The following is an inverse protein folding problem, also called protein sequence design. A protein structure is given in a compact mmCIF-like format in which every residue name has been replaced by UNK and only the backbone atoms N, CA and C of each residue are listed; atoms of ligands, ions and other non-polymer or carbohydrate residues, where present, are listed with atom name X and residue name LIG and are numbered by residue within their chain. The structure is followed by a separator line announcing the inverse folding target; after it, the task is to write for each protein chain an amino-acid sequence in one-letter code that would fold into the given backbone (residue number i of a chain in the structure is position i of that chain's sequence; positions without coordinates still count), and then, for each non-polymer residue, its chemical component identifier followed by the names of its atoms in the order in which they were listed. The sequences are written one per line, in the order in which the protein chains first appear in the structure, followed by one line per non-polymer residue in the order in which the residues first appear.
data_IF_517475223641
#
_entry.id   IF_517475223641
#
_cell.length_a   1.000
_cell.length_b   1.000
_cell.length_c   1.000
_cell.angle_alpha   90.00
_cell.angle_beta   90.00
_cell.angle_gamma   90.00
#
_symmetry.space_group_name_H-M   'P 1'
#
loop_
_entity.id
_entity.type
_entity.pdbx_description
1 polymer ?
#
# COMPACT_ATOMS: atom_id res chain seq x y z
N UNK A 1 17.46 1.30 -12.22
CA UNK A 1 17.06 2.25 -11.16
C UNK A 1 16.20 3.42 -11.43
N UNK A 2 16.07 3.76 -12.52
CA UNK A 2 14.95 4.87 -12.81
C UNK A 2 13.57 3.96 -12.08
N UNK A 3 13.40 2.85 -13.32
CA UNK A 3 12.11 1.88 -13.03
C UNK A 3 11.85 1.74 -11.51
N UNK A 4 12.88 1.34 -10.55
CA UNK A 4 12.85 0.70 -9.48
C UNK A 4 12.33 1.55 -8.59
N UNK A 5 12.43 3.23 -8.69
CA UNK A 5 11.85 4.00 -8.08
C UNK A 5 10.14 3.87 -8.22
N UNK A 6 10.05 4.20 -9.85
CA UNK A 6 8.62 4.62 -10.30
C UNK A 6 7.89 3.33 -9.41
N UNK A 7 8.42 2.28 -9.68
CA UNK A 7 7.80 0.99 -8.86
C UNK A 7 7.35 1.16 -7.28
N UNK A 8 8.57 1.52 -6.27
CA UNK A 8 8.34 1.85 -5.19
C UNK A 8 7.28 2.95 -5.09
N UNK A 9 7.61 4.16 -5.70
CA UNK A 9 6.14 5.04 -6.09
C UNK A 9 4.74 4.35 -5.89
N UNK A 10 4.77 4.04 -6.86
CA UNK A 10 3.57 3.68 -7.53
C UNK A 10 2.83 2.01 -6.35
N UNK A 11 3.96 1.62 -5.55
CA UNK A 11 3.24 0.75 -4.67
C UNK A 11 2.88 1.15 -3.31
N UNK A 12 3.48 2.33 -2.74
CA UNK A 12 3.18 3.29 -2.04
C UNK A 12 1.72 4.21 -2.34
N UNK A 13 1.59 4.56 -3.06
CA UNK A 13 0.10 5.20 -3.91
C UNK A 13 -0.83 4.13 -3.47
N UNK A 14 -0.49 3.08 -4.48
CA UNK A 14 -1.33 1.95 -4.26
C UNK A 14 -1.77 1.36 -2.72
N UNK A 15 -0.75 1.14 -1.91
CA UNK A 15 -0.88 0.63 -0.69
C UNK A 15 -2.01 1.95 0.13
N UNK A 16 -1.56 3.24 -0.10
CA UNK A 16 -2.42 4.29 0.60
C UNK A 16 -4.01 4.54 0.19
N UNK A 17 -3.65 4.85 -1.34
CA UNK A 17 -5.24 4.04 -1.94
C UNK A 17 -6.09 3.12 -1.34
N UNK A 18 -5.42 1.79 -1.12
CA UNK A 18 -6.18 0.33 -0.42
C UNK A 18 -6.65 0.84 0.86
N UNK A 19 -6.26 1.43 1.65
CA UNK A 19 -7.13 1.87 2.85
C UNK A 19 -8.23 2.63 2.81
N UNK A 20 -8.53 3.91 1.94
CA UNK A 20 -9.88 4.82 2.07
C UNK A 20 -10.87 3.78 1.32
N UNK A 21 -9.92 3.19 0.41
CA UNK A 21 -10.79 2.45 -0.29
C UNK A 21 -11.70 0.89 0.45
N UNK A 22 -11.05 0.24 1.50
CA UNK A 22 -11.41 -0.85 2.17
C UNK A 22 -12.59 0.16 3.47
N UNK A 23 -12.44 1.39 3.55
CA UNK A 23 -13.72 1.80 4.71
C UNK A 23 -14.56 2.30 3.63
N UNK A 24 -14.61 2.87 2.25
CA UNK A 24 -15.76 3.03 1.56
C UNK A 24 -16.56 1.76 1.43
N UNK A 25 -15.74 0.56 1.56
CA UNK A 25 -16.21 -1.33 0.84
C UNK A 25 -17.04 -1.61 2.48
N UNK A 26 -16.43 -1.12 3.49
CA UNK A 26 -17.26 -1.42 4.76
C UNK A 26 -18.06 -0.57 4.84
N UNK A 27 -18.18 1.03 4.89
CA UNK A 27 -19.29 1.65 4.77
C UNK A 27 -20.96 1.39 3.82
N UNK A 28 -19.80 0.73 2.83
CA UNK A 28 -21.28 0.30 1.72
C UNK A 28 -21.51 -1.31 1.71
N UNK A 29 -21.68 -1.82 3.03
CA UNK A 29 -21.63 -3.50 3.32
C UNK A 29 -21.11 -3.90 2.72
N UNK A 30 -20.17 -4.47 1.81
CA UNK A 30 -19.47 -5.02 1.00
C UNK A 30 -18.20 -5.71 1.74
N UNK A 31 -17.91 -5.71 2.16
CA UNK A 31 -16.90 -6.81 3.69
C UNK A 31 -18.25 -7.34 4.62
N UNK A 32 -19.44 -7.69 4.09
CA UNK A 32 -20.27 -8.67 4.71
C UNK A 32 -19.81 -9.03 6.42
N UNK A 33 -20.27 -10.25 6.47
CA UNK A 33 -20.52 -10.42 7.95
C UNK A 33 -19.28 -10.29 9.09
N UNK A 34 -18.22 -10.19 8.03
CA UNK A 34 -16.87 -10.52 8.70
C UNK A 34 -15.87 -9.10 7.90
N UNK A 35 -17.04 -7.72 8.10
CA UNK A 35 -16.55 -6.55 7.62
C UNK A 35 -15.15 -6.00 8.31
N UNK A 36 -15.27 -5.95 10.06
CA UNK A 36 -14.25 -5.59 10.50
C UNK A 36 -12.72 -6.12 10.20
N UNK A 37 -12.59 -7.49 10.16
CA UNK A 37 -11.53 -8.34 10.06
C UNK A 37 -10.87 -8.19 8.63
N UNK A 38 -11.71 -8.17 7.72
CA UNK A 38 -11.62 -7.83 6.23
C UNK A 38 -11.37 -6.05 6.29
N UNK A 39 -11.41 -5.72 6.55
CA UNK A 39 -11.06 -4.47 6.96
C UNK A 39 -9.52 -3.89 7.46
N UNK A 40 -9.37 -4.95 8.95
CA UNK A 40 -8.44 -5.27 9.17
C UNK A 40 -6.69 -5.18 8.45
N UNK A 41 -7.21 -6.58 7.77
CA UNK A 41 -6.47 -7.79 6.64
C UNK A 41 -6.30 -6.20 5.75
N UNK A 42 -7.17 -5.65 4.84
CA UNK A 42 -6.57 -4.23 4.10
C UNK A 42 -5.58 -3.55 4.55
N UNK A 43 -6.11 -2.79 5.93
CA UNK A 43 -5.21 -1.96 6.50
C UNK A 43 -3.73 -2.54 6.55
N UNK A 44 -3.81 -3.44 6.84
CA UNK A 44 -2.19 -4.17 7.05
C UNK A 44 -1.59 -4.32 6.19
N UNK A 45 -2.10 -4.77 5.17
CA UNK A 45 -1.46 -5.12 3.76
C UNK A 45 -1.08 -3.69 2.72
N UNK A 46 -2.07 -2.70 2.92
CA UNK A 46 -1.89 -1.67 2.47
C UNK A 46 -0.69 -0.96 3.35
N UNK A 47 -0.60 -0.99 4.17
CA UNK A 47 0.66 -0.72 5.62
C UNK A 47 1.23 -1.33 5.04
N UNK A 48 1.76 -2.30 5.07
CA UNK A 48 3.19 -2.98 4.08
C UNK A 48 2.94 -2.87 3.32
N UNK A 49 2.51 -2.72 2.45
CA UNK A 49 2.78 -2.93 0.85
C UNK A 49 3.46 -1.02 0.68
N UNK A 50 3.02 0.08 1.41
CA UNK A 50 2.86 1.48 2.02
C UNK A 50 5.00 1.60 2.29
N UNK A 51 5.55 0.48 3.41
CA UNK A 51 6.39 0.63 3.26
C UNK A 51 7.38 -0.37 2.55
N UNK A 52 6.60 -1.47 1.98
CA UNK A 52 7.61 -2.12 0.89
C UNK A 52 7.92 -0.68 0.08
N UNK A 53 6.92 -0.49 -0.86
CA UNK A 53 7.61 0.68 -1.31
C UNK A 53 8.44 2.10 -0.97
N UNK A 54 8.38 2.22 0.27
CA UNK A 54 9.54 2.83 0.77
C UNK A 54 10.78 2.68 0.86
N UNK A 55 10.86 1.13 1.16
CA UNK A 55 12.12 0.51 1.46
C UNK A 55 12.64 0.08 -0.15
N UNK A 56 11.87 0.08 -1.86
CA UNK A 56 12.52 0.20 -2.67
C UNK A 56 12.67 1.55 -3.49
N UNK A 57 12.11 2.60 -2.97
CA UNK A 57 12.27 3.70 -3.73
C UNK A 57 13.95 3.98 -2.72
N UNK A 58 13.96 3.71 -1.59
CA UNK A 58 15.05 4.19 -0.29
C UNK A 58 16.38 2.91 -1.07
N UNK A 59 16.44 1.99 -1.42
CA UNK A 59 17.27 1.58 -1.97
C UNK A 59 17.40 1.85 -3.63
N UNK A 60 16.84 2.37 -4.40
CA UNK A 60 16.69 2.67 -5.82
C UNK A 60 17.59 4.61 -5.63
N UNK A 61 17.72 4.77 -4.69
CA UNK A 61 18.28 6.16 -4.18
C UNK A 61 19.32 6.66 -4.04
N UNK A 62 19.62 5.47 -2.88
CA UNK A 62 21.04 4.68 -2.42
C UNK A 62 22.05 4.27 -3.43
N UNK A 63 21.38 3.31 -4.39
CA UNK A 63 22.24 2.91 -5.45
C UNK A 63 23.06 4.19 -6.61
N UNK A 64 22.15 4.99 -6.40
CA UNK A 64 21.89 6.14 -7.42
C UNK A 64 22.95 6.83 -7.09
N UNK A 65 23.42 6.93 -5.81
CA UNK A 65 24.41 8.00 -5.15
C UNK A 65 25.55 7.21 -4.88
N UNK A 66 26.14 6.27 -5.49
CA UNK A 66 27.51 5.55 -5.64
C UNK A 66 27.30 5.63 -7.09
#
# INVERSE_FOLDING_TARGET
MVVIGYIGRGLQLLGLAILPLGIILEITGQLGRRGLAELLLIMVFGFAAFHAGRYLEGYARQSRAN
#
